data_IF_986644839771
#
_entry.id   IF_986644839771
#
_cell.length_a   1.000
_cell.length_b   1.000
_cell.length_c   1.000
_cell.angle_alpha   90.00
_cell.angle_beta   90.00
_cell.angle_gamma   90.00
#
_symmetry.space_group_name_H-M   'P 1'
#
loop_
_entity.id
_entity.type
_entity.pdbx_description
1 polymer ?
#
# COMPACT_ATOMS: atom_id res chain seq x y z
N UNK A 1 7.03 -3.36 39.03
CA UNK A 1 6.20 -2.31 37.77
C UNK A 1 6.78 -1.42 37.25
N UNK A 2 7.89 -1.30 36.32
CA UNK A 2 8.00 -0.16 35.42
C UNK A 2 7.82 -0.66 33.92
N UNK A 3 7.57 0.27 33.53
CA UNK A 3 6.60 0.75 32.10
C UNK A 3 7.70 0.50 31.02
N UNK A 4 8.08 -0.42 30.82
CA UNK A 4 8.83 -0.26 29.36
C UNK A 4 7.75 0.35 28.11
N UNK A 5 6.85 1.66 28.25
CA UNK A 5 6.98 2.16 27.24
C UNK A 5 7.77 2.17 25.76
N UNK A 6 7.37 1.13 25.23
CA UNK A 6 8.17 0.97 23.88
C UNK A 6 7.75 2.35 23.08
N UNK A 7 8.51 2.97 23.39
CA UNK A 7 8.19 4.58 21.95
C UNK A 7 8.11 3.53 20.33
N UNK A 8 6.53 3.82 20.15
CA UNK A 8 5.59 3.97 18.78
C UNK A 8 6.98 4.86 18.04
N UNK A 9 8.16 5.01 17.65
CA UNK A 9 8.57 5.37 16.47
C UNK A 9 8.06 5.16 15.45
N UNK A 10 6.97 5.71 14.73
CA UNK A 10 6.46 5.53 13.42
C UNK A 10 8.23 5.25 12.22
N UNK A 11 8.33 4.14 12.40
CA UNK A 11 9.16 3.57 11.35
C UNK A 11 8.39 3.25 9.88
N UNK A 12 9.30 4.62 9.46
CA UNK A 12 8.77 5.07 8.19
C UNK A 12 9.05 3.49 7.25
N UNK A 13 8.00 3.60 6.46
CA UNK A 13 8.15 2.07 5.80
C UNK A 13 9.04 1.81 4.82
N UNK A 14 9.36 0.64 4.67
CA UNK A 14 10.65 0.20 4.00
C UNK A 14 10.45 0.62 2.57
N UNK A 15 11.05 0.82 2.10
CA UNK A 15 11.36 0.85 0.12
C UNK A 15 10.37 -0.78 -0.65
N UNK A 16 10.65 -1.62 0.40
CA UNK A 16 9.94 -3.07 -0.04
C UNK A 16 8.47 -3.03 0.23
N UNK A 17 8.52 -2.59 1.77
CA UNK A 17 6.90 -2.26 1.85
C UNK A 17 6.17 -1.42 0.81
N UNK A 18 6.95 -0.18 0.49
CA UNK A 18 6.29 0.84 -0.34
C UNK A 18 5.91 0.87 -1.61
N UNK A 19 6.89 -0.31 -2.32
CA UNK A 19 6.40 -0.97 -3.50
C UNK A 19 5.40 -1.94 -3.74
N UNK A 20 5.45 -2.83 -2.18
CA UNK A 20 4.54 -4.25 -2.36
C UNK A 20 3.19 -3.51 -2.16
N UNK A 21 3.11 -2.41 -1.78
CA UNK A 21 1.80 -1.60 -1.10
C UNK A 21 1.30 -1.09 -2.14
N UNK A 22 2.23 -0.13 -2.58
CA UNK A 22 2.10 0.67 -4.79
C UNK A 22 1.38 -0.42 -5.39
N UNK A 23 2.15 -1.32 -5.69
CA UNK A 23 2.01 -2.75 -6.66
C UNK A 23 0.29 -3.39 -5.77
N UNK A 24 -0.50 -3.54 -4.93
CA UNK A 24 -1.47 -4.06 -4.34
C UNK A 24 -2.47 -2.94 -4.66
N UNK A 25 -2.49 -1.52 -4.64
CA UNK A 25 -3.25 -0.47 -5.07
C UNK A 25 -3.58 0.11 -6.30
N UNK A 26 -2.25 -0.70 -7.51
CA UNK A 26 -2.54 -0.28 -8.54
C UNK A 26 -3.62 -1.65 -9.34
N UNK A 27 -3.35 -2.70 -8.59
CA UNK A 27 -4.10 -3.85 -8.70
C UNK A 27 -5.94 -3.42 -8.54
N UNK A 28 -5.96 -2.95 -7.40
CA UNK A 28 -7.04 -2.61 -6.94
C UNK A 28 -7.74 -1.81 -7.98
N UNK A 29 -6.90 -0.81 -8.26
CA UNK A 29 -7.67 0.51 -8.87
C UNK A 29 -7.58 0.14 -10.11
N UNK A 30 -6.70 -0.88 -11.09
CA UNK A 30 -7.31 -1.60 -11.85
C UNK A 30 -8.66 -2.80 -12.22
N UNK A 31 -8.90 -3.27 -11.43
CA UNK A 31 -9.63 -4.11 -11.36
C UNK A 31 -11.37 -3.44 -10.93
N UNK A 32 -11.21 -2.78 -10.29
CA UNK A 32 -12.35 -1.95 -9.74
C UNK A 32 -12.65 -1.14 -11.02
N UNK A 33 -11.80 -0.46 -11.58
CA UNK A 33 -11.94 0.08 -13.32
C UNK A 33 -12.82 -0.96 -14.10
N UNK A 34 -11.93 -2.61 -14.30
CA UNK A 34 -12.39 -2.78 -15.00
C UNK A 34 -14.09 -3.53 -14.62
N UNK A 35 -14.24 -4.09 -13.49
CA UNK A 35 -15.27 -4.52 -13.02
C UNK A 35 -15.98 -3.34 -12.76
N UNK A 36 -16.25 -2.21 -12.25
CA UNK A 36 -17.47 -1.23 -12.19
C UNK A 36 -17.11 -0.67 -13.37
N UNK A 37 -16.53 0.01 -13.59
CA UNK A 37 -15.95 1.35 -14.55
C UNK A 37 -15.62 2.11 -13.54
N UNK A 38 -15.55 2.27 -12.27
CA UNK A 38 -15.29 3.40 -11.49
C UNK A 38 -14.10 3.36 -10.48
N UNK A 39 -13.44 3.45 -10.14
CA UNK A 39 -12.86 3.37 -8.98
C UNK A 39 -13.22 4.38 -8.13
N UNK A 40 -12.97 3.74 -6.60
CA UNK A 40 -13.12 4.53 -5.53
C UNK A 40 -11.83 5.52 -5.05
N UNK A 41 -13.02 6.94 -4.93
CA UNK A 41 -11.92 8.33 -4.91
C UNK A 41 -10.62 8.18 -3.91
N UNK A 42 -10.80 7.50 -2.73
CA UNK A 42 -10.04 7.18 -2.11
C UNK A 42 -8.92 6.47 -2.55
N UNK A 43 -8.92 5.34 -3.16
CA UNK A 43 -7.49 4.36 -3.86
C UNK A 43 -6.39 5.26 -4.42
N UNK A 44 -6.82 6.57 -5.08
CA UNK A 44 -5.89 7.18 -5.33
C UNK A 44 -4.54 8.01 -4.35
N UNK A 45 -5.42 8.20 -3.35
CA UNK A 45 -4.90 8.99 -2.09
C UNK A 45 -4.14 8.08 -1.47
N UNK A 46 -4.17 6.53 -1.50
CA UNK A 46 -3.77 5.37 -1.04
C UNK A 46 -2.21 5.23 -1.67
N UNK A 47 -2.28 5.16 -3.28
CA UNK A 47 -1.40 5.00 -4.49
C UNK A 47 -0.58 5.85 -4.00
N UNK A 48 -0.51 7.38 -3.93
CA UNK A 48 -0.10 8.05 -4.11
C UNK A 48 1.23 8.42 -2.88
N UNK A 49 0.45 8.36 -1.71
CA UNK A 49 1.31 7.98 -0.40
C UNK A 49 2.31 6.95 -0.96
N UNK A 50 1.73 6.05 -0.92
CA UNK A 50 2.89 4.82 -1.05
C UNK A 50 4.08 5.19 -1.89
N UNK A 51 3.46 5.88 -3.08
CA UNK A 51 4.41 6.59 -4.06
C UNK A 51 5.41 7.12 -3.28
N UNK A 52 5.21 8.37 -2.71
CA UNK A 52 5.76 9.32 -1.70
C UNK A 52 6.77 8.57 -0.73
N UNK A 53 6.37 7.65 -0.42
CA UNK A 53 7.39 6.60 0.98
C UNK A 53 8.55 5.63 -0.02
N UNK A 54 7.97 5.85 -0.90
CA UNK A 54 8.52 4.63 -2.07
C UNK A 54 9.78 5.93 -2.63
N UNK A 55 9.61 7.07 -3.02
CA UNK A 55 10.36 8.13 -3.20
C UNK A 55 10.92 8.30 -1.67
N UNK A 56 10.54 8.51 -0.56
CA UNK A 56 11.71 9.32 0.89
C UNK A 56 12.55 8.00 0.71
N UNK A 57 12.13 6.37 1.02
CA UNK A 57 12.81 5.37 0.65
C UNK A 57 14.17 5.20 -0.55
N UNK A 58 13.94 5.90 -1.18
CA UNK A 58 15.06 5.86 -2.51
C UNK A 58 14.67 5.08 -3.57
N UNK A 59 13.74 5.03 -3.63
CA UNK A 59 13.27 3.78 -4.94
C UNK A 59 13.39 4.96 -6.56
N UNK A 60 14.22 4.38 -7.38
CA UNK A 60 14.23 5.32 -8.47
C UNK A 60 13.07 5.94 -9.18
N UNK A 61 13.24 6.98 -9.84
CA UNK A 61 11.63 7.81 -10.47
C UNK A 61 11.24 6.83 -11.80
N UNK A 62 12.14 6.08 -12.09
CA UNK A 62 11.47 5.12 -13.40
C UNK A 62 11.34 3.68 -12.30
N UNK A 63 10.73 3.21 -11.88
CA UNK A 63 10.46 1.90 -11.48
C UNK A 63 9.45 1.14 -11.42
N UNK A 64 8.51 1.49 -12.55
CA UNK A 64 7.61 1.05 -12.90
C UNK A 64 7.57 -0.48 -13.82
N UNK A 65 8.99 -0.82 -13.86
CA UNK A 65 9.31 -2.45 -14.16
C UNK A 65 9.18 -3.01 -13.08
N UNK A 66 9.70 -2.45 -12.29
CA UNK A 66 9.46 -2.92 -10.42
C UNK A 66 7.99 -3.54 -9.96
N UNK A 67 7.16 -2.18 -10.06
CA UNK A 67 5.98 -2.36 -9.85
C UNK A 67 5.25 -3.30 -10.47
N UNK A 68 5.86 -3.19 -11.67
CA UNK A 68 4.94 -4.34 -12.59
C UNK A 68 5.36 -6.02 -12.13
N UNK A 69 6.53 -5.88 -12.06
CA UNK A 69 7.17 -7.43 -11.20
C UNK A 69 6.25 -7.85 -9.92
N UNK A 70 6.82 -7.07 -9.08
CA UNK A 70 5.52 -7.50 -7.96
C UNK A 70 3.70 -7.28 -8.08
N UNK A 71 3.30 -6.78 -9.11
CA UNK A 71 2.01 -6.73 -9.41
C UNK A 71 1.79 -8.30 -10.12
N UNK A 72 2.82 -8.92 -10.56
CA UNK A 72 2.55 -10.21 -11.36
C UNK A 72 2.64 -11.63 -10.14
N UNK A 73 3.73 -10.91 -9.23
CA UNK A 73 4.12 -11.83 -7.84
C UNK A 73 2.69 -11.87 -7.18
N UNK A 74 2.09 -10.62 -7.24
CA UNK A 74 0.83 -10.63 -6.16
C UNK A 74 -0.40 -10.82 -6.94
N UNK A 75 -0.30 -11.41 -8.22
CA UNK A 75 -1.36 -11.36 -9.03
C UNK A 75 -1.49 -13.54 -8.76
N UNK A 76 0.25 -14.08 -8.66
CA UNK A 76 0.08 -15.37 -8.37
C UNK A 76 -0.26 -15.93 -6.76
N UNK A 77 0.05 -14.66 -6.16
CA UNK A 77 -0.37 -14.96 -4.53
C UNK A 77 -1.77 -15.04 -4.58
N UNK A 78 -2.17 -14.34 -5.14
CA UNK A 78 -3.80 -14.20 -5.40
C UNK A 78 -4.43 -15.62 -5.75
N UNK A 79 -3.90 -16.03 -6.55
CA UNK A 79 -4.09 -17.18 -7.16
C UNK A 79 -4.10 -18.29 -6.07
N UNK A 80 -2.53 -18.78 -5.65
CA UNK A 80 -2.33 -19.30 -4.80
C UNK A 80 -2.47 -19.45 -2.95
N UNK A 81 -3.03 -17.96 -2.85
CA UNK A 81 -3.67 -17.59 -1.32
C UNK A 81 -4.16 -16.16 -1.37
N UNK A 82 -5.40 -16.57 -1.56
CA UNK A 82 -6.16 -15.55 -2.00
C UNK A 82 -5.96 -14.37 0.01
N UNK A 83 -6.28 -15.38 0.78
CA UNK A 83 -6.79 -14.88 1.95
C UNK A 83 -5.27 -14.15 2.80
N UNK A 84 -4.15 -14.44 2.36
CA UNK A 84 -3.04 -14.15 2.45
C UNK A 84 -2.65 -12.04 1.53
N UNK A 85 -3.09 -12.54 -0.04
CA UNK A 85 -3.11 -11.31 -0.66
C UNK A 85 -4.06 -10.46 -0.02
N UNK A 86 -5.02 -10.39 0.63
CA UNK A 86 -6.47 -10.03 0.94
C UNK A 86 -5.81 -9.25 2.20
N UNK A 87 -4.89 -10.17 3.15
CA UNK A 87 -4.79 -9.42 4.43
C UNK A 87 -3.63 -8.67 4.27
N UNK A 88 -2.73 -8.55 2.99
CA UNK A 88 -1.18 -7.59 2.73
C UNK A 88 -2.11 -6.63 1.88
N UNK A 89 -3.22 -6.96 1.30
CA UNK A 89 -3.72 -5.26 0.34
C UNK A 89 -4.42 -4.56 1.93
N UNK A 90 -5.37 -5.41 2.71
CA UNK A 90 -6.04 -4.18 4.34
C UNK A 90 -5.07 -3.23 4.53
N UNK A 91 -3.73 -4.65 5.05
CA UNK A 91 -2.87 -3.68 5.78
C UNK A 91 -2.12 -2.64 5.22
N UNK A 92 -1.70 -3.03 4.14
CA UNK A 92 -1.07 -1.94 2.91
C UNK A 92 -2.25 -0.82 3.15
N UNK A 93 -3.52 -0.69 3.04
CA UNK A 93 -4.66 0.43 2.89
C UNK A 93 -4.61 0.83 4.49
N UNK A 94 -4.71 0.13 5.65
CA UNK A 94 -4.91 0.33 6.88
C UNK A 94 -3.66 1.33 7.95
N UNK A 95 -2.68 0.71 7.17
CA UNK A 95 -1.37 1.55 7.47
C UNK A 95 -1.10 3.42 7.14
N UNK A 96 -1.61 3.20 5.40
CA UNK A 96 -1.86 4.82 5.38
C UNK A 96 -2.33 5.39 5.39
N UNK A 97 -3.90 4.65 5.67
CA UNK A 97 -5.19 5.78 6.09
C UNK A 97 -4.66 5.80 7.95
N UNK A 98 -4.03 5.29 8.43
CA UNK A 98 -3.58 5.57 10.05
C UNK A 98 -2.61 6.54 9.50
N UNK A 99 -1.63 6.28 8.98
CA UNK A 99 -0.55 7.67 8.36
C UNK A 99 -1.59 8.96 8.01
N UNK A 100 -2.78 9.11 7.89
CA UNK A 100 -3.57 10.17 7.14
C UNK A 100 -3.51 10.61 6.06
N UNK A 101 -3.27 9.40 4.80
CA UNK A 101 -2.70 9.05 3.53
C UNK A 101 -3.84 9.89 2.56
N UNK A 102 -5.45 9.68 3.28
CA UNK A 102 -6.67 10.34 2.80
C UNK A 102 -6.95 11.62 3.94
N UNK A 103 -7.18 12.50 3.36
CA UNK A 103 -7.20 14.20 4.16
C UNK A 103 -8.86 14.05 4.52
N UNK A 104 -9.03 14.10 5.93
CA UNK A 104 -10.11 14.21 6.72
C UNK A 104 -10.92 12.90 7.37
N UNK A 105 -10.22 11.62 6.77
CA UNK A 105 -9.93 10.36 7.58
C UNK A 105 -9.16 9.69 8.49
N UNK A 106 -8.23 10.87 9.07
CA UNK A 106 -7.38 11.13 10.20
C UNK A 106 -8.35 10.02 11.74
N UNK A 107 -7.49 9.07 12.17
CA UNK A 107 -8.05 8.33 13.53
C UNK A 107 -8.26 9.66 14.74
N UNK A 108 -9.51 10.38 14.81
CA UNK A 108 -9.85 11.49 15.66
C UNK A 108 -9.05 10.94 17.15
#
# INVERSE_FOLDING_TARGET
MLAALLLLAATNPTLEQAQTCRAHMELFIAESARESGRVPGPSWFVRDWWIDRAIDAGSPEDDDDIIAGLMDELRSLETTDPDRFEAGRSECVDTALAAGAVPGMEPG
#
